data_IF_619020938754
#
_entry.id   IF_619020938754
#
_cell.length_a   1.000
_cell.length_b   1.000
_cell.length_c   1.000
_cell.angle_alpha   90.00
_cell.angle_beta   90.00
_cell.angle_gamma   90.00
#
_symmetry.space_group_name_H-M   'P 1'
#
loop_
_entity.id
_entity.type
_entity.pdbx_description
1 polymer ?
#
# COMPACT_ATOMS: atom_id res chain seq x y z
N UNK A 1 -12.67 -16.82 8.76
CA UNK A 1 -11.36 -16.80 9.00
C UNK A 1 -10.73 -17.65 9.94
N UNK A 2 -9.26 -18.39 9.38
CA UNK A 2 -9.02 -19.47 10.05
C UNK A 2 -8.14 -18.86 11.07
N UNK A 3 -8.15 -17.45 11.50
CA UNK A 3 -7.22 -17.12 12.53
C UNK A 3 -5.45 -17.07 12.43
N UNK A 4 -4.81 -17.62 10.62
CA UNK A 4 -3.84 -17.48 10.47
C UNK A 4 -3.24 -15.93 10.27
N UNK A 5 -1.91 -15.91 10.78
CA UNK A 5 -1.42 -14.74 10.45
C UNK A 5 -1.32 -13.70 9.37
N UNK A 6 -1.51 -12.87 9.22
CA UNK A 6 -1.60 -12.02 7.95
C UNK A 6 -0.08 -12.31 6.87
N UNK A 7 -0.35 -12.22 5.49
CA UNK A 7 0.79 -12.75 5.12
C UNK A 7 1.48 -11.48 4.38
N UNK A 8 3.06 -10.87 4.30
CA UNK A 8 3.66 -10.03 3.86
C UNK A 8 2.97 -10.49 2.13
N UNK A 9 2.47 -9.58 1.19
CA UNK A 9 2.83 -9.32 -0.36
C UNK A 9 4.65 -8.82 -0.59
N UNK A 10 4.72 -9.75 -1.72
CA UNK A 10 6.02 -9.60 -1.93
C UNK A 10 6.19 -9.39 -3.57
N UNK A 11 5.44 -9.08 -4.33
CA UNK A 11 5.21 -8.85 -5.88
C UNK A 11 5.97 -7.80 -6.05
N UNK A 12 6.58 -8.20 -6.90
CA UNK A 12 7.28 -7.20 -7.79
C UNK A 12 7.16 -5.52 -8.10
N UNK A 13 5.88 -5.29 -8.36
CA UNK A 13 4.79 -4.15 -8.48
C UNK A 13 4.33 -3.95 -6.98
N UNK A 14 4.63 -4.37 -6.23
CA UNK A 14 3.85 -3.72 -4.97
C UNK A 14 4.30 -2.17 -4.69
N UNK A 15 3.46 -1.59 -4.71
CA UNK A 15 3.58 0.35 -4.54
C UNK A 15 4.50 0.58 -3.69
N UNK A 16 3.97 -0.03 -1.76
CA UNK A 16 4.18 1.01 -1.06
C UNK A 16 5.86 -0.09 -0.47
N UNK A 17 6.25 -1.30 -1.30
CA UNK A 17 7.60 -2.11 -1.15
C UNK A 17 6.32 -3.28 -0.52
N UNK A 18 7.37 -4.55 -0.05
CA UNK A 18 6.53 -5.19 0.66
C UNK A 18 5.92 -5.30 2.26
N UNK A 19 4.91 -6.14 1.92
CA UNK A 19 3.91 -5.47 3.28
C UNK A 19 2.36 -6.37 3.16
N UNK A 20 1.77 -5.98 4.34
CA UNK A 20 0.32 -6.09 4.39
C UNK A 20 -0.68 -5.07 4.01
N UNK A 21 -0.95 -5.07 3.05
CA UNK A 21 -1.90 -3.90 2.47
C UNK A 21 -3.80 -3.52 2.73
N UNK A 22 -3.86 -2.53 3.43
CA UNK A 22 -4.74 -1.85 3.93
C UNK A 22 -5.19 -0.84 3.27
N UNK A 23 -6.87 -0.34 3.01
CA UNK A 23 -7.49 1.03 2.46
C UNK A 23 -7.50 1.57 4.16
N UNK A 24 -7.27 2.60 3.99
CA UNK A 24 -7.99 3.54 5.27
C UNK A 24 -9.42 3.97 4.67
N UNK A 25 -9.78 3.57 5.88
CA UNK A 25 -11.23 4.17 6.29
C UNK A 25 -12.39 3.87 5.11
N UNK A 26 -11.74 3.26 4.12
CA UNK A 26 -12.96 3.21 2.72
C UNK A 26 -13.64 1.85 2.51
N UNK A 27 -14.52 1.39 3.43
CA UNK A 27 -15.12 0.09 3.31
C UNK A 27 -15.24 -0.79 1.92
N UNK A 28 -15.66 0.59 1.31
CA UNK A 28 -16.66 0.42 -0.09
C UNK A 28 -15.72 0.12 -1.44
N UNK A 29 -14.33 0.74 -1.45
CA UNK A 29 -13.13 0.68 -1.98
C UNK A 29 -12.30 -0.79 -1.93
N UNK A 30 -12.55 -0.78 -0.48
CA UNK A 30 -11.76 -2.31 -0.43
C UNK A 30 -12.83 -3.27 -1.07
N UNK A 31 -13.88 -3.18 -0.48
CA UNK A 31 -14.80 -4.15 -1.17
C UNK A 31 -15.27 -4.50 -2.87
N UNK A 32 -14.62 -3.05 -3.23
CA UNK A 32 -14.81 -3.25 -4.45
C UNK A 32 -13.30 -3.98 -5.19
N UNK A 33 -12.56 -3.75 -4.45
CA UNK A 33 -11.05 -4.47 -4.76
C UNK A 33 -11.42 -6.13 -4.65
N UNK A 34 -12.13 -6.17 -3.51
CA UNK A 34 -12.47 -7.98 -2.82
C UNK A 34 -12.98 -8.19 -4.44
N UNK A 35 -14.19 -7.80 -4.89
CA UNK A 35 -14.84 -8.40 -6.09
C UNK A 35 -14.64 -8.21 -7.21
N UNK A 36 -13.40 -7.38 -7.11
CA UNK A 36 -12.85 -7.06 -8.85
C UNK A 36 -11.92 -8.48 -8.77
N UNK A 37 -10.84 -8.52 -8.03
CA UNK A 37 -9.80 -9.89 -7.56
C UNK A 37 -9.76 -11.12 -6.83
N UNK A 38 -10.97 -11.19 -5.75
CA UNK A 38 -11.48 -12.33 -5.38
C UNK A 38 -13.06 -12.52 -5.59
N UNK A 39 -12.93 -12.79 -6.94
CA UNK A 39 -14.93 -13.22 -7.49
C UNK A 39 -15.31 -14.18 -6.60
N UNK A 40 -14.70 -15.00 -5.85
CA UNK A 40 -15.51 -16.10 -5.10
C UNK A 40 -15.30 -15.80 -3.30
N UNK A 41 -16.45 -15.46 -3.03
CA UNK A 41 -16.80 -14.98 -1.72
C UNK A 41 -16.09 -13.71 -1.21
N UNK A 42 -16.33 -12.59 -1.89
CA UNK A 42 -15.63 -11.51 -1.31
C UNK A 42 -15.78 -11.30 -0.24
N UNK A 43 -14.59 -10.58 1.17
CA UNK A 43 -15.11 -10.30 1.90
C UNK A 43 -14.27 -9.37 2.40
N UNK A 44 -14.28 -8.23 3.21
CA UNK A 44 -14.23 -7.11 3.82
C UNK A 44 -13.76 -7.18 5.43
N UNK A 45 -12.76 -6.79 5.55
CA UNK A 45 -12.44 -6.70 7.20
C UNK A 45 -12.03 -5.55 7.73
N UNK A 46 -12.47 -5.37 9.17
CA UNK A 46 -11.72 -4.19 9.81
C UNK A 46 -10.47 -4.21 10.26
N UNK A 47 -9.39 -3.72 10.25
CA UNK A 47 -7.98 -4.30 11.29
C UNK A 47 -8.04 -2.55 11.88
N UNK A 48 -7.67 -3.15 13.42
CA UNK A 48 -6.58 -2.10 14.35
C UNK A 48 -5.04 -2.58 14.23
N UNK A 49 -4.51 -1.07 13.18
CA UNK A 49 -2.97 -1.18 12.95
C UNK A 49 -2.19 0.15 13.99
N UNK A 50 -1.61 -0.53 14.67
CA UNK A 50 -0.92 0.57 15.14
C UNK A 50 0.06 0.70 14.24
N UNK A 51 0.52 2.41 13.70
CA UNK A 51 1.44 2.78 13.10
C UNK A 51 2.82 2.51 12.64
N UNK A 52 2.91 2.53 14.18
CA UNK A 52 4.55 2.94 14.46
C UNK A 52 5.50 3.84 14.05
N UNK A 53 6.92 3.77 13.41
CA UNK A 53 7.87 4.84 12.92
C UNK A 53 6.89 4.56 11.21
N UNK A 54 6.33 5.07 11.41
CA UNK A 54 5.15 5.23 10.32
C UNK A 54 5.80 6.48 8.62
N UNK A 55 6.42 5.84 7.67
CA UNK A 55 6.63 6.70 6.34
C UNK A 55 5.42 6.98 5.81
N UNK A 56 5.35 8.35 6.65
CA UNK A 56 3.78 9.31 5.79
C UNK A 56 3.76 10.15 4.47
N UNK A 57 3.56 9.72 3.39
CA UNK A 57 3.95 10.01 2.19
C UNK A 57 3.22 11.70 1.62
N UNK A 58 2.05 11.48 3.10
CA UNK A 58 1.54 12.48 3.18
C UNK A 58 2.07 14.08 3.58
N UNK A 59 2.81 13.45 4.19
CA UNK A 59 4.16 14.73 4.91
C UNK A 59 5.55 14.50 3.84
N UNK A 60 5.77 16.28 4.16
CA UNK A 60 6.89 16.73 3.08
C UNK A 60 8.33 15.94 3.43
N UNK A 61 8.58 15.68 5.00
CA UNK A 61 9.65 14.16 5.11
C UNK A 61 9.58 13.06 4.30
N UNK A 62 8.26 12.52 4.48
CA UNK A 62 7.81 11.12 3.61
C UNK A 62 8.31 11.12 2.70
N UNK A 63 7.79 12.25 1.88
CA UNK A 63 8.06 12.55 0.52
C UNK A 63 9.15 12.86 -0.02
N UNK A 64 9.99 13.62 1.14
CA UNK A 64 11.32 13.34 0.66
C UNK A 64 12.16 12.52 0.59
N UNK A 65 12.10 11.66 1.69
CA UNK A 65 12.86 10.41 2.08
C UNK A 65 12.42 9.55 0.92
N UNK A 66 10.98 9.78 0.00
CA UNK A 66 10.84 8.74 -1.31
C UNK A 66 11.97 9.20 -2.34
N UNK A 67 12.19 10.53 -2.51
CA UNK A 67 12.67 11.42 -3.56
C UNK A 67 14.43 11.36 -2.99
N UNK A 68 14.72 11.10 -2.39
CA UNK A 68 16.09 10.78 -2.01
C UNK A 68 16.47 9.36 -2.20
N UNK A 69 15.73 8.47 -1.66
CA UNK A 69 15.74 6.91 -1.98
C UNK A 69 15.38 6.60 -3.56
N UNK A 70 14.98 7.25 -4.51
CA UNK A 70 14.65 7.44 -5.57
C UNK A 70 15.96 7.55 -6.27
N UNK A 71 16.81 9.29 -5.43
CA UNK A 71 17.90 9.98 -6.66
C UNK A 71 19.24 8.37 -6.19
N UNK A 72 18.93 7.78 -4.92
CA UNK A 72 20.16 7.12 -5.35
C UNK A 72 20.04 5.92 -5.24
N UNK A 73 18.83 5.49 -5.41
CA UNK A 73 18.37 3.91 -6.34
C UNK A 73 19.12 3.93 -7.80
N UNK A 74 18.50 5.35 -8.74
CA UNK A 74 19.55 5.42 -9.91
C UNK A 74 21.01 5.08 -10.13
N UNK A 75 21.36 6.10 -9.03
CA UNK A 75 22.70 6.18 -8.95
C UNK A 75 23.48 4.84 -8.97
N UNK A 76 23.07 3.94 -7.69
CA UNK A 76 23.24 2.20 -7.81
C UNK A 76 22.85 2.05 -8.87
N UNK A 77 22.21 2.12 -9.85
CA UNK A 77 21.50 1.42 -11.28
C UNK A 77 22.63 1.74 -12.40
N UNK A 78 23.15 3.09 -12.08
CA UNK A 78 23.90 3.28 -12.77
C UNK A 78 25.52 2.93 -12.97
N UNK A 79 26.27 3.03 -11.63
CA UNK A 79 27.43 2.43 -11.06
C UNK A 79 27.37 0.74 -11.52
N UNK A 80 26.04 0.17 -11.08
CA UNK A 80 26.13 -1.52 -11.73
C UNK A 80 25.92 -1.62 -12.65
N UNK A 81 25.57 -1.02 -13.27
CA UNK A 81 25.20 -1.06 -15.16
C UNK A 81 23.67 -1.94 -15.05
N UNK A 82 22.95 -1.86 -14.17
CA UNK A 82 21.86 -2.40 -13.90
C UNK A 82 20.56 -1.73 -14.85
N UNK A 83 19.25 -1.94 -15.27
CA UNK A 83 18.79 -1.56 -15.78
C UNK A 83 17.44 -1.06 -14.81
N UNK A 84 17.01 0.50 -14.61
CA UNK A 84 16.07 0.67 -14.25
C UNK A 84 14.63 0.26 -14.35
N UNK A 85 13.87 -0.37 -13.76
CA UNK A 85 12.46 -0.93 -14.22
C UNK A 85 11.30 0.33 -14.40
N UNK A 86 10.33 0.34 -15.16
CA UNK A 86 9.29 1.31 -15.06
C UNK A 86 8.00 0.51 -14.55
N UNK A 87 7.30 1.43 -14.34
CA UNK A 87 6.09 1.19 -14.01
C UNK A 87 5.21 1.57 -15.17
N UNK A 88 4.49 0.88 -15.06
CA UNK A 88 3.39 -0.24 -16.27
C UNK A 88 2.02 -0.40 -16.11
N UNK A 89 1.28 -0.09 -16.80
CA UNK A 89 -0.37 -0.51 -17.53
C UNK A 89 -0.66 -2.08 -17.00
N UNK A 90 -1.28 -2.58 -16.31
CA UNK A 90 -1.83 -3.70 -16.39
C UNK A 90 -2.94 -3.63 -17.67
N UNK A 91 -3.37 -4.49 -18.12
CA UNK A 91 -4.29 -4.58 -19.06
C UNK A 91 -5.80 -4.40 -18.81
N UNK A 92 -5.96 -4.05 -17.75
CA UNK A 92 -7.18 -4.26 -16.78
C UNK A 92 -7.33 -2.71 -15.81
N UNK A 93 -6.35 -1.96 -16.41
CA UNK A 93 -6.03 -0.56 -15.89
C UNK A 93 -6.99 0.47 -16.37
N UNK A 94 -7.75 1.20 -15.92
CA UNK A 94 -8.19 2.65 -16.56
C UNK A 94 -7.06 3.41 -17.01
N UNK A 95 -7.88 4.23 -17.57
CA UNK A 95 -7.20 5.84 -18.49
C UNK A 95 -6.10 5.92 -17.78
N UNK A 96 -6.98 6.43 -16.01
CA UNK A 96 -5.91 6.86 -15.37
C UNK A 96 -4.93 6.21 -14.43
N UNK A 97 -4.73 4.57 -14.42
CA UNK A 97 -4.42 3.61 -13.25
C UNK A 97 -2.74 3.37 -14.49
N UNK A 98 -2.11 3.05 -13.19
CA UNK A 98 -0.45 2.45 -13.28
C UNK A 98 -0.52 1.39 -12.29
N UNK A 99 -1.08 0.20 -12.50
CA UNK A 99 -1.31 -0.57 -11.20
C UNK A 99 0.53 -1.50 -11.45
N UNK A 100 1.32 -1.69 -12.39
CA UNK A 100 2.49 -2.35 -12.23
C UNK A 100 3.36 -1.94 -11.68
N UNK A 101 3.85 -1.48 -10.55
CA UNK A 101 4.39 -0.33 -9.80
C UNK A 101 5.47 -1.06 -9.45
N UNK A 102 6.26 -1.18 -10.98
CA UNK A 102 7.76 -1.89 -10.44
C UNK A 102 9.02 -0.98 -10.80
N UNK A 103 8.96 0.53 -10.64
CA UNK A 103 10.05 1.16 -10.43
C UNK A 103 9.83 1.71 -8.83
N UNK A 104 8.67 2.08 -8.94
CA UNK A 104 7.98 2.25 -7.37
C UNK A 104 8.40 1.49 -5.67
N UNK A 105 8.23 0.19 -6.45
CA UNK A 105 9.03 -1.04 -5.86
C UNK A 105 10.09 -1.01 -5.03
N UNK A 106 10.76 -1.19 -6.43
CA UNK A 106 12.16 -1.10 -6.15
C UNK A 106 12.96 0.15 -5.29
N UNK A 107 12.34 1.29 -5.48
CA UNK A 107 12.31 2.82 -5.00
C UNK A 107 12.10 2.54 -3.53
N UNK A 108 11.13 1.94 -3.16
CA UNK A 108 10.54 1.36 -1.88
C UNK A 108 11.67 0.71 -0.77
N UNK A 109 12.04 -0.76 -1.75
CA UNK A 109 12.93 -1.43 -1.15
C UNK A 109 14.28 -1.11 -1.20
N UNK A 110 14.22 -0.11 -1.73
CA UNK A 110 16.17 0.53 -1.75
C UNK A 110 16.19 1.52 -0.44
N UNK A 111 15.00 2.17 -0.78
CA UNK A 111 14.88 2.83 1.08
C UNK A 111 14.64 1.89 2.29
N UNK A 112 13.79 1.11 2.48
CA UNK A 112 14.22 0.25 3.37
C UNK A 112 15.10 -0.36 3.65
N UNK A 113 15.87 -1.04 2.91
CA UNK A 113 17.21 -1.57 3.19
C UNK A 113 18.22 -0.58 3.86
N UNK A 114 18.50 0.61 3.03
CA UNK A 114 19.03 1.64 3.42
C UNK A 114 18.49 1.80 5.02
N UNK A 115 17.65 2.31 5.41
CA UNK A 115 17.19 2.14 6.66
C UNK A 115 17.45 1.00 7.72
N UNK A 116 17.72 0.07 7.45
CA UNK A 116 17.84 -1.50 7.83
C UNK A 116 19.50 -1.15 8.30
N UNK A 117 20.06 -0.59 7.14
CA UNK A 117 21.49 -0.76 6.92
C UNK A 117 22.39 0.32 8.46
N UNK A 118 21.41 1.40 7.90
CA UNK A 118 21.29 2.61 8.88
C UNK A 118 20.92 2.03 10.74
N UNK A 119 20.29 1.78 10.66
CA UNK A 119 19.22 0.92 11.82
C UNK A 119 20.18 -0.11 12.68
N UNK A 120 21.25 -0.86 11.84
CA UNK A 120 22.21 -1.59 12.57
C UNK A 120 23.64 -1.18 12.89
N UNK A 121 23.74 -0.02 12.03
CA UNK A 121 25.10 0.76 12.35
C UNK A 121 25.48 1.56 13.51
N UNK A 122 23.66 1.99 13.97
CA UNK A 122 23.57 3.15 14.76
C UNK A 122 22.83 2.30 16.27
N UNK A 123 22.55 0.85 16.36
CA UNK A 123 21.93 0.02 17.46
C UNK A 123 20.94 0.49 18.02
N UNK A 124 19.88 0.48 16.43
CA UNK A 124 18.61 0.99 16.79
C UNK A 124 18.34 2.36 16.66
N UNK A 125 19.00 3.40 17.00
CA UNK A 125 18.81 4.66 17.27
C UNK A 125 17.61 5.28 16.19
N UNK A 126 18.39 4.90 15.00
CA UNK A 126 17.52 5.37 13.55
C UNK A 126 16.49 3.75 13.08
N UNK A 127 15.03 4.15 13.47
CA UNK A 127 14.08 2.66 13.65
C UNK A 127 13.92 2.63 11.80
N UNK A 128 13.83 1.66 11.23
CA UNK A 128 13.27 0.80 10.42
C UNK A 128 11.59 1.74 10.71
N UNK A 129 11.04 1.70 9.42
CA UNK A 129 9.76 1.79 9.20
C UNK A 129 8.96 0.80 9.41
N UNK A 130 8.06 0.60 10.23
CA UNK A 130 6.59 -0.21 10.29
C UNK A 130 5.57 -0.55 9.94
N UNK A 131 5.67 1.07 9.15
CA UNK A 131 4.31 1.33 7.97
C UNK A 131 4.51 2.05 7.06
N UNK A 132 3.91 1.85 5.54
CA UNK A 132 4.35 2.83 4.87
C UNK A 132 2.53 3.72 4.63
N UNK A 133 2.46 4.76 4.33
CA UNK A 133 0.74 5.65 4.33
C UNK A 133 1.09 6.64 3.09
N UNK A 134 0.29 5.84 2.31
CA UNK A 134 -0.05 6.58 1.05
C UNK A 134 -1.39 7.39 0.37
N UNK A 135 -1.61 8.37 -0.12
CA UNK A 135 -2.54 8.91 -0.71
C UNK A 135 -2.21 7.94 -2.23
N UNK A 136 -3.32 7.18 -2.35
CA UNK A 136 -3.52 6.80 -3.84
C UNK A 136 -4.32 7.46 -4.93
N UNK A 137 -4.27 8.01 -5.94
CA UNK A 137 -5.11 8.59 -7.20
C UNK A 137 -5.18 7.35 -7.92
N UNK A 138 -6.24 6.75 -8.28
CA UNK A 138 -6.45 5.73 -8.57
C UNK A 138 -8.32 6.32 -9.44
N UNK A 139 -8.44 5.24 -10.60
CA UNK A 139 -9.40 5.84 -11.53
C UNK A 139 -9.75 6.89 -12.36
N UNK A 140 -11.05 7.57 -12.52
CA UNK A 140 -10.63 8.73 -13.52
C UNK A 140 -11.04 9.57 -13.16
N UNK A 141 -10.77 11.11 -13.67
CA UNK A 141 -11.59 11.94 -13.23
C UNK A 141 -13.11 12.51 -12.81
N UNK A 142 -13.36 13.06 -11.75
CA UNK A 142 -15.16 12.95 -11.14
C UNK A 142 -15.56 13.73 -12.15
N UNK A 143 -15.25 15.26 -13.13
CA UNK A 143 -15.65 15.47 -14.25
C UNK A 143 -14.20 16.06 -14.85
N UNK A 144 -14.42 16.49 -16.26
CA UNK A 144 -13.92 16.90 -17.20
C UNK A 144 -12.49 17.81 -16.77
N UNK A 145 -11.42 17.79 -16.52
CA UNK A 145 -10.48 18.72 -15.55
C UNK A 145 -10.16 18.45 -14.10
N UNK A 146 -10.51 17.89 -13.30
CA UNK A 146 -11.07 17.29 -12.34
C UNK A 146 -9.46 17.06 -11.47
N UNK A 147 -8.83 17.79 -10.19
CA UNK A 147 -7.67 17.07 -9.57
C UNK A 147 -8.17 15.67 -8.70
N UNK A 148 -9.70 15.32 -8.63
CA UNK A 148 -10.12 14.70 -7.92
C UNK A 148 -10.51 12.96 -8.57
N UNK A 149 -10.52 11.69 -8.31
CA UNK A 149 -10.33 10.98 -9.18
C UNK A 149 -11.33 9.65 -8.23
N UNK A 150 -12.43 9.00 -8.68
CA UNK A 150 -13.18 8.46 -7.92
C UNK A 150 -13.39 7.65 -6.94
N UNK A 151 -11.70 7.13 -7.70
CA UNK A 151 -11.24 5.97 -6.48
C UNK A 151 -9.96 6.10 -6.02
N UNK A 152 -9.87 7.47 -5.40
CA UNK A 152 -8.69 7.78 -4.75
C UNK A 152 -8.80 6.99 -3.38
N UNK A 153 -8.20 6.44 -2.78
CA UNK A 153 -7.95 6.31 -0.73
C UNK A 153 -6.92 6.25 -0.50
N UNK A 154 -6.66 6.35 0.47
CA UNK A 154 -5.20 5.92 1.58
C UNK A 154 -4.97 4.50 1.29
N UNK A 155 -3.90 4.39 0.94
CA UNK A 155 -2.76 2.85 1.57
C UNK A 155 -2.15 3.27 2.54
N UNK A 156 -2.24 1.43 3.25
CA UNK A 156 -1.33 1.35 4.20
C UNK A 156 -0.86 0.17 4.03
N UNK A 157 0.79 -0.02 3.76
CA UNK A 157 1.51 -0.65 3.89
C UNK A 157 2.47 -1.58 4.91
N UNK A 158 1.64 -2.35 5.73
CA UNK A 158 2.39 -2.64 6.68
C UNK A 158 3.01 -3.46 6.94
N UNK A 159 4.62 -3.37 7.38
CA UNK A 159 6.12 -4.02 6.85
C UNK A 159 6.20 -5.24 8.28
N UNK A 160 5.40 -5.36 9.17
CA UNK A 160 5.99 -5.76 10.44
C UNK A 160 4.37 -6.40 11.05
N UNK A 161 3.74 -7.43 10.76
CA UNK A 161 2.81 -8.14 10.73
C UNK A 161 2.01 -7.97 12.10
N UNK A 162 3.11 -8.01 13.67
CA UNK A 162 2.76 -7.55 14.68
C UNK A 162 2.26 -5.80 14.83
N UNK A 163 2.05 -5.24 14.01
CA UNK A 163 1.44 -4.03 14.22
C UNK A 163 -0.09 -3.99 13.55
N UNK A 164 -0.19 -5.44 13.07
CA UNK A 164 -1.93 -5.88 13.22
C UNK A 164 -1.93 -5.81 14.16
N UNK A 165 -2.78 -5.16 15.16
CA UNK A 165 -3.37 -5.13 16.88
C UNK A 165 -4.68 -6.34 16.94
N UNK A 166 -5.37 -5.87 15.91
CA UNK A 166 -7.10 -7.01 15.83
C UNK A 166 -7.39 -7.16 14.38
N UNK A 167 -8.05 -7.96 14.29
CA UNK A 167 -9.06 -7.72 12.65
C UNK A 167 -10.49 -7.99 13.41
N UNK A 168 -11.05 -7.96 13.03
CA UNK A 168 -12.61 -7.55 13.27
C UNK A 168 -13.70 -7.73 11.87
N UNK A 169 -15.13 -8.44 11.74
CA UNK A 169 -16.17 -7.97 11.23
C UNK A 169 -16.34 -6.91 11.19
N UNK A 170 -16.38 -6.34 10.25
CA UNK A 170 -17.26 -5.09 9.81
C UNK A 170 -18.90 -4.65 10.02
N UNK A 171 -19.19 -4.19 11.10
CA UNK A 171 -20.82 -3.66 11.54
C UNK A 171 -21.51 -3.82 10.39
N UNK A 172 -22.55 -4.94 10.57
CA UNK A 172 -23.54 -5.24 9.77
C UNK A 172 -24.33 -4.31 8.95
N UNK A 173 -24.69 -2.96 9.93
CA UNK A 173 -24.73 -1.98 9.66
C UNK A 173 -24.31 -0.88 8.52
N UNK A 174 -23.02 -1.14 8.88
CA UNK A 174 -21.89 0.00 7.73
C UNK A 174 -22.35 -0.85 6.48
N UNK A 175 -21.91 -2.43 6.55
CA UNK A 175 -22.31 -2.65 5.29
C UNK A 175 -23.37 -2.44 4.19
N UNK A 176 -24.68 -2.49 5.08
CA UNK A 176 -25.65 -2.30 4.79
C UNK A 176 -26.02 -0.44 4.50
N UNK A 177 -25.26 0.31 4.86
CA UNK A 177 -25.46 1.63 4.32
C UNK A 177 -24.70 1.52 3.25
N UNK A 178 -23.65 1.06 2.94
CA UNK A 178 -23.16 0.93 1.61
C UNK A 178 -23.47 -0.02 0.56
N UNK A 179 -24.58 -0.68 0.64
CA UNK A 179 -25.17 -1.71 -0.37
C UNK A 179 -24.20 -2.41 -0.10
N UNK A 180 -23.49 -2.98 0.64
CA UNK A 180 -22.35 -4.40 0.35
C UNK A 180 -23.16 -5.36 1.16
N UNK A 181 -23.32 -6.37 0.54
CA UNK A 181 -24.16 -7.87 1.16
C UNK A 181 -23.85 -8.55 2.35
N UNK A 182 -24.38 -8.70 3.15
CA UNK A 182 -23.71 -9.68 4.44
C UNK A 182 -22.81 -10.54 3.76
N UNK A 183 -21.07 -10.20 3.69
CA UNK A 183 -19.81 -10.68 3.17
C UNK A 183 -19.64 -12.10 4.27
N UNK A 184 -20.70 -12.16 5.65
CA UNK A 184 -20.21 -13.07 7.10
C UNK A 184 -21.07 -14.21 7.01
N UNK A 185 -22.09 -14.37 6.22
CA UNK A 185 -23.25 -15.30 6.05
C UNK A 185 -22.59 -16.92 5.53
N UNK A 186 -21.83 -17.39 6.67
CA UNK A 186 -21.46 -19.09 6.68
C UNK A 186 -22.27 -19.96 7.65
#
# INVERSE_FOLDING_TARGET
>A
MSGSPFKLSDKPYDWLGSGSYFWEWDILRAYEWAVQWRSKDPCVVGAVIELGNCLDLTTRKGAEAVMEAHTTYLELMRITGSPVRENKKAKTDEAGDVTLRFLDREVMEHLHASYKIVSKKTNGSVKEFDTVRALFPEGKELYPGAGFWDKTHVQIAVKEVAQIRGVFRVPIRELKALNIPDVYRF
#
